data_IF_661475409418
#
_entry.id   IF_661475409418
#
_cell.length_a   1.000
_cell.length_b   1.000
_cell.length_c   1.000
_cell.angle_alpha   90.00
_cell.angle_beta   90.00
_cell.angle_gamma   90.00
#
_symmetry.space_group_name_H-M   'P 1'
#
loop_
_entity.id
_entity.type
_entity.pdbx_description
1 polymer ?
#
# COMPACT_ATOMS: atom_id res chain seq x y z
N UNK A 1 -8.34 30.75 -9.32
CA UNK A 1 -7.74 30.47 -8.32
C UNK A 1 -7.97 28.92 -7.97
N UNK A 2 -6.73 28.65 -8.06
CA UNK A 2 -6.67 26.66 -7.86
C UNK A 2 -7.18 26.51 -6.13
N UNK A 3 -8.29 25.95 -6.32
CA UNK A 3 -8.97 25.23 -4.62
C UNK A 3 -7.72 24.38 -4.17
N UNK A 4 -7.38 24.40 -3.02
CA UNK A 4 -6.85 23.53 -2.52
C UNK A 4 -7.21 22.16 -2.18
N UNK A 5 -6.16 21.42 -2.87
CA UNK A 5 -6.59 20.25 -2.37
C UNK A 5 -5.96 19.04 -1.34
N UNK A 6 -6.11 18.08 -0.55
CA UNK A 6 -5.67 17.33 0.23
C UNK A 6 -6.05 16.20 -0.44
N UNK A 7 -4.43 15.54 -0.23
CA UNK A 7 -4.81 13.69 -0.64
C UNK A 7 -4.19 13.23 0.28
N UNK A 8 -5.12 12.00 0.81
CA UNK A 8 -4.34 11.31 1.98
C UNK A 8 -4.33 10.10 0.99
N UNK A 9 -3.17 9.57 1.27
CA UNK A 9 -2.61 8.06 0.36
C UNK A 9 -1.88 7.33 1.46
N UNK A 10 -2.16 5.93 1.68
CA UNK A 10 -0.86 5.09 1.50
C UNK A 10 0.44 5.12 1.32
N UNK A 11 1.10 3.87 1.32
CA UNK A 11 2.83 3.84 0.81
C UNK A 11 2.46 3.55 -0.75
N UNK A 12 1.36 3.67 -1.59
CA UNK A 12 0.98 3.88 -3.18
C UNK A 12 1.82 5.12 -3.58
N UNK A 13 1.66 6.07 -2.72
CA UNK A 13 2.22 7.39 -3.25
C UNK A 13 3.37 7.26 -3.54
N UNK A 14 4.32 6.39 -2.98
CA UNK A 14 5.83 6.13 -2.97
C UNK A 14 6.38 6.17 -4.83
N UNK A 15 5.68 4.91 -5.04
CA UNK A 15 5.84 4.24 -6.08
C UNK A 15 4.97 4.59 -7.28
N UNK A 16 5.86 5.13 -8.51
CA UNK A 16 5.40 5.24 -9.72
C UNK A 16 4.36 6.15 -9.92
N UNK A 17 3.61 6.94 -8.95
CA UNK A 17 3.14 7.81 -9.36
C UNK A 17 3.76 9.59 -9.36
N UNK A 18 4.07 10.59 -10.61
CA UNK A 18 4.30 11.54 -11.06
C UNK A 18 3.20 12.44 -10.47
N UNK A 19 3.51 13.25 -8.92
CA UNK A 19 2.99 13.81 -8.00
C UNK A 19 3.57 14.59 -7.26
N UNK A 20 3.66 16.15 -7.11
CA UNK A 20 3.73 16.89 -6.95
C UNK A 20 3.21 18.02 -5.65
N UNK A 21 3.73 17.96 -4.47
CA UNK A 21 2.70 18.48 -3.82
C UNK A 21 3.55 20.14 -3.20
N UNK A 22 2.60 20.75 -2.25
CA UNK A 22 3.51 21.74 -2.08
C UNK A 22 3.77 21.92 -0.85
N UNK A 23 2.99 21.17 0.18
CA UNK A 23 2.87 20.65 1.63
C UNK A 23 2.92 18.95 1.74
N UNK A 24 3.95 18.64 2.44
CA UNK A 24 3.85 16.81 3.18
C UNK A 24 3.69 16.72 4.40
N UNK A 25 2.53 15.89 4.69
CA UNK A 25 2.64 15.10 6.30
C UNK A 25 2.92 13.66 5.59
N UNK A 26 3.76 12.90 6.77
CA UNK A 26 4.20 11.61 5.94
C UNK A 26 4.15 10.86 8.30
N UNK A 27 3.84 9.68 8.18
CA UNK A 27 4.21 9.21 9.46
C UNK A 27 5.53 9.01 9.47
N UNK A 28 6.41 8.69 10.37
CA UNK A 28 7.66 7.98 10.80
C UNK A 28 7.49 6.11 9.93
N UNK A 29 8.84 6.65 8.94
CA UNK A 29 8.68 5.45 8.45
C UNK A 29 10.49 5.43 8.25
N UNK A 30 11.10 4.56 7.53
CA UNK A 30 12.85 4.04 7.84
C UNK A 30 13.35 5.57 6.71
N UNK A 31 14.17 5.88 6.69
CA UNK A 31 15.00 7.18 6.50
C UNK A 31 14.76 7.29 4.47
N UNK A 32 15.14 6.29 4.19
CA UNK A 32 14.76 5.86 2.54
C UNK A 32 13.47 6.09 1.98
N UNK A 33 12.07 5.67 2.91
CA UNK A 33 11.21 5.67 2.37
C UNK A 33 10.64 7.11 3.02
N UNK A 34 11.22 7.72 3.41
CA UNK A 34 10.55 9.33 4.05
C UNK A 34 11.63 10.16 2.67
N UNK A 35 13.03 9.62 2.39
CA UNK A 35 13.76 10.32 1.27
C UNK A 35 12.68 10.20 -0.27
N UNK A 36 12.42 8.77 -0.61
CA UNK A 36 11.12 8.49 -1.80
C UNK A 36 9.76 9.24 -1.70
N UNK A 37 9.27 9.71 -0.91
CA UNK A 37 8.25 10.43 -0.46
C UNK A 37 8.34 11.93 -0.69
N UNK A 38 9.89 12.12 -0.42
CA UNK A 38 10.13 13.87 -0.17
C UNK A 38 10.64 14.14 -1.62
N UNK A 39 10.80 13.27 -2.81
CA UNK A 39 10.80 13.26 -3.69
C UNK A 39 9.53 13.78 -4.74
N UNK A 40 8.29 13.81 -4.10
CA UNK A 40 6.97 13.93 -4.60
C UNK A 40 6.89 15.42 -4.12
N UNK A 41 7.54 16.08 -3.31
CA UNK A 41 7.33 17.75 -2.18
C UNK A 41 8.03 18.38 -3.85
N UNK A 42 7.70 19.22 -4.36
CA UNK A 42 7.80 19.99 -4.96
C UNK A 42 9.02 19.38 -6.31
N UNK A 43 7.95 18.52 -6.70
CA UNK A 43 8.75 17.56 -7.57
C UNK A 43 8.71 18.74 -9.35
N UNK A 44 8.32 18.91 -9.58
CA UNK A 44 8.31 20.08 -10.77
C UNK A 44 8.36 21.12 -10.44
N UNK A 45 9.43 22.22 -10.96
CA UNK A 45 9.89 23.25 -10.89
C UNK A 45 8.56 24.26 -11.28
N UNK A 46 8.19 25.09 -10.29
CA UNK A 46 6.68 26.07 -10.31
C UNK A 46 6.89 27.67 -9.67
N UNK A 47 6.25 28.37 -10.31
CA UNK A 47 6.53 29.62 -9.75
C UNK A 47 5.45 29.60 -8.68
N UNK A 48 5.15 30.73 -7.51
CA UNK A 48 4.45 30.98 -6.88
C UNK A 48 2.89 30.74 -6.65
N UNK A 49 2.37 30.82 -7.97
CA UNK A 49 1.07 30.66 -8.34
C UNK A 49 0.91 29.79 -9.08
N UNK A 50 1.81 28.42 -8.84
CA UNK A 50 1.89 26.61 -9.15
C UNK A 50 1.87 26.42 -10.90
N UNK A 51 2.08 27.62 -11.14
CA UNK A 51 2.61 27.40 -12.90
C UNK A 51 3.84 27.12 -13.33
N UNK A 52 3.86 25.50 -14.36
CA UNK A 52 4.92 25.11 -14.47
C UNK A 52 5.83 26.03 -15.15
N UNK A 53 7.35 26.05 -14.81
CA UNK A 53 8.19 27.24 -15.17
C UNK A 53 9.09 26.42 -16.28
N UNK A 54 9.25 26.44 -17.03
CA UNK A 54 9.99 25.54 -18.34
C UNK A 54 11.38 26.35 -18.01
N UNK A 55 11.54 27.88 -18.28
CA UNK A 55 13.06 28.77 -18.61
C UNK A 55 13.65 28.70 -17.17
N UNK A 56 15.08 28.11 -17.44
CA UNK A 56 15.74 28.70 -16.68
C UNK A 56 15.97 29.77 -15.66
N UNK A 57 16.31 30.02 -14.49
CA UNK A 57 16.03 31.01 -13.85
C UNK A 57 17.57 32.54 -14.49
N UNK A 58 17.38 32.52 -15.76
CA UNK A 58 18.23 32.88 -16.18
C UNK A 58 18.31 34.31 -16.40
N UNK A 59 17.11 35.21 -15.90
CA UNK A 59 16.71 36.79 -15.89
C UNK A 59 17.59 37.19 -15.10
N UNK A 60 18.10 37.83 -15.29
CA UNK A 60 19.45 38.67 -14.49
C UNK A 60 19.21 39.76 -13.65
N UNK A 61 17.39 39.33 -12.89
CA UNK A 61 17.40 39.82 -11.52
C UNK A 61 17.14 39.11 -10.48
N UNK A 62 18.39 38.60 -9.85
CA UNK A 62 17.97 38.19 -8.64
C UNK A 62 16.97 38.26 -7.83
N UNK A 63 16.80 39.54 -7.11
CA UNK A 63 15.53 40.31 -6.15
C UNK A 63 13.75 39.67 -7.19
N UNK A 64 13.74 39.82 -8.21
CA UNK A 64 12.55 39.86 -8.73
C UNK A 64 12.19 38.54 -8.49
N UNK A 65 13.16 37.30 -8.63
CA UNK A 65 13.04 35.45 -9.63
C UNK A 65 12.78 34.85 -7.59
N UNK A 66 13.27 36.14 -6.74
CA UNK A 66 12.99 35.28 -5.57
C UNK A 66 11.48 34.99 -4.82
N UNK A 67 10.61 36.76 -5.17
CA UNK A 67 9.24 36.52 -5.06
C UNK A 67 8.12 35.38 -5.95
N UNK A 68 8.92 35.00 -6.84
CA UNK A 68 8.49 34.14 -8.24
C UNK A 68 8.24 32.69 -7.60
N UNK A 69 9.25 32.19 -6.56
CA UNK A 69 9.53 30.89 -6.06
C UNK A 69 8.50 30.44 -5.02
N UNK A 70 8.20 29.35 -4.87
CA UNK A 70 7.54 28.52 -3.75
C UNK A 70 8.14 28.88 -3.22
N UNK A 71 7.22 28.76 -1.53
CA UNK A 71 7.61 28.78 -0.50
C UNK A 71 8.89 27.51 0.08
N UNK A 72 9.80 27.43 0.71
CA UNK A 72 10.71 26.61 1.45
C UNK A 72 9.76 25.15 1.85
N UNK A 73 10.07 24.41 0.85
CA UNK A 73 9.35 22.80 0.90
C UNK A 73 9.51 22.29 2.57
N UNK A 74 8.26 22.45 2.70
CA UNK A 74 7.67 21.81 3.69
C UNK A 74 7.39 19.99 3.96
N UNK A 75 8.28 19.55 5.17
CA UNK A 75 7.89 18.28 5.11
C UNK A 75 7.48 17.83 6.72
N UNK A 76 6.23 17.37 6.94
CA UNK A 76 6.05 17.36 8.24
C UNK A 76 5.70 15.94 8.57
N UNK A 77 6.48 15.22 9.98
CA UNK A 77 6.56 13.63 10.10
C UNK A 77 6.09 13.63 11.82
N UNK A 78 5.05 13.08 11.35
CA UNK A 78 3.98 12.36 13.11
C UNK A 78 5.08 11.27 13.32
N UNK A 79 5.71 11.55 14.23
CA UNK A 79 6.50 10.89 15.46
C UNK A 79 5.69 10.81 16.64
N UNK A 80 6.32 9.26 17.61
CA UNK A 80 6.28 9.57 18.68
C UNK A 80 7.17 10.16 19.31
N UNK A 81 7.41 11.07 20.52
CA UNK A 81 8.47 12.13 21.43
C UNK A 81 9.96 11.03 21.47
N UNK A 82 10.92 12.16 21.09
CA UNK A 82 11.85 11.40 20.82
C UNK A 82 12.75 11.18 22.19
N UNK A 83 13.43 10.40 22.91
CA UNK A 83 13.66 9.93 23.59
C UNK A 83 15.22 9.03 23.78
N UNK A 84 16.30 9.33 24.16
CA UNK A 84 17.25 8.61 23.89
C UNK A 84 17.27 7.33 25.12
N UNK A 85 15.96 7.15 25.67
CA UNK A 85 16.10 5.89 26.30
C UNK A 85 14.63 5.97 26.38
N UNK A 86 14.04 5.00 24.90
CA UNK A 86 12.64 4.25 24.96
C UNK A 86 12.47 3.15 25.30
N UNK A 87 11.34 3.12 25.20
CA UNK A 87 10.84 1.88 26.09
C UNK A 87 10.25 1.16 24.91
N UNK A 88 9.91 -0.37 24.65
CA UNK A 88 9.94 -1.50 23.69
C UNK A 88 8.60 -0.90 23.13
N UNK A 89 7.66 0.12 23.58
CA UNK A 89 6.49 0.23 23.15
C UNK A 89 6.66 1.36 22.02
N UNK A 90 7.54 2.66 22.54
CA UNK A 90 7.74 3.15 22.13
C UNK A 90 7.13 3.50 20.67
N UNK A 91 7.62 3.18 19.77
CA UNK A 91 6.49 2.99 18.43
C UNK A 91 5.24 2.60 18.17
N UNK A 92 5.14 1.03 18.80
CA UNK A 92 3.77 0.86 19.49
C UNK A 92 2.28 1.77 20.29
N UNK A 93 2.65 2.77 21.08
CA UNK A 93 1.67 3.13 21.64
C UNK A 93 0.88 4.55 21.05
N UNK A 94 2.14 5.16 19.57
CA UNK A 94 1.12 5.64 18.73
C UNK A 94 0.86 5.16 17.48
N UNK A 95 1.72 4.24 17.05
CA UNK A 95 1.59 3.68 15.78
C UNK A 95 1.64 2.34 16.10
N UNK A 96 0.55 1.71 16.68
CA UNK A 96 0.11 0.23 17.06
C UNK A 96 -0.12 -1.24 15.62
N UNK A 97 -0.48 -0.09 14.90
CA UNK A 97 -0.59 -1.12 13.27
C UNK A 97 0.68 -0.96 12.33
N UNK A 98 0.91 0.59 12.16
CA UNK A 98 2.10 0.62 12.06
C UNK A 98 3.65 -0.25 12.01
N UNK A 99 3.53 -0.75 13.48
CA UNK A 99 4.50 -1.39 13.77
C UNK A 99 4.56 -2.93 12.96
N UNK A 100 3.61 -3.41 12.28
CA UNK A 100 3.31 -4.96 11.70
C UNK A 100 3.71 -4.65 10.40
N UNK A 101 4.37 -3.48 9.60
CA UNK A 101 4.41 -2.71 8.49
C UNK A 101 6.31 -2.67 8.64
N UNK A 102 6.29 -1.38 9.59
CA UNK A 102 7.61 -1.20 10.29
C UNK A 102 8.66 -1.99 11.13
N UNK A 103 8.67 -3.51 11.28
CA UNK A 103 9.13 -4.43 11.74
C UNK A 103 10.55 -4.21 12.25
N UNK A 104 11.51 -3.35 11.80
CA UNK A 104 12.81 -2.64 12.60
C UNK A 104 12.77 -1.58 13.37
N UNK A 105 12.11 -1.89 14.31
CA UNK A 105 11.74 -0.24 15.52
C UNK A 105 13.03 0.18 15.67
N UNK A 106 14.23 -0.46 16.08
CA UNK A 106 15.40 0.18 16.30
C UNK A 106 15.71 1.45 14.71
N UNK A 107 15.82 1.35 13.42
CA UNK A 107 15.89 1.67 12.48
C UNK A 107 14.64 3.08 12.39
N UNK A 108 13.95 2.91 12.87
CA UNK A 108 12.62 4.12 13.22
C UNK A 108 12.83 4.85 14.12
N UNK A 109 14.01 4.43 15.18
CA UNK A 109 14.65 5.53 16.12
C UNK A 109 15.46 5.93 15.38
N UNK A 110 16.63 5.62 14.96
CA UNK A 110 17.67 5.53 14.42
C UNK A 110 17.31 7.33 12.86
N UNK A 111 16.36 6.85 12.18
CA UNK A 111 15.57 7.57 11.48
C UNK A 111 15.42 9.10 12.18
N UNK A 112 14.55 8.76 13.30
CA UNK A 112 14.20 10.03 14.23
C UNK A 112 15.56 10.93 14.50
N UNK A 113 16.03 10.32 15.07
CA UNK A 113 17.46 10.82 15.94
C UNK A 113 18.52 11.61 14.76
N UNK A 114 18.24 10.98 13.40
CA UNK A 114 19.08 11.73 12.34
C UNK A 114 18.29 13.26 12.42
N UNK A 115 16.83 13.08 12.15
CA UNK A 115 15.84 13.98 11.80
C UNK A 115 16.37 15.08 12.68
N UNK A 116 16.09 15.08 13.88
CA UNK A 116 16.32 16.04 15.24
C UNK A 116 17.76 16.61 15.39
N UNK A 117 18.69 16.02 14.84
CA UNK A 117 19.93 16.26 14.74
C UNK A 117 20.47 17.37 13.22
N UNK A 118 19.72 16.75 12.14
CA UNK A 118 19.61 17.71 10.73
C UNK A 118 18.40 19.07 10.91
N UNK A 119 17.33 18.33 11.47
CA UNK A 119 16.74 19.75 11.51
C UNK A 119 16.06 19.88 9.79
N UNK A 120 16.87 20.02 8.52
CA UNK A 120 16.55 19.90 7.29
C UNK A 120 17.75 18.83 6.72
N UNK A 121 16.54 18.99 5.21
CA UNK A 121 17.17 17.62 4.03
C UNK A 121 17.89 18.34 2.83
N UNK A 122 18.69 18.47 2.94
CA UNK A 122 19.56 19.04 1.71
C UNK A 122 19.85 17.77 0.64
N UNK A 123 19.06 17.68 -0.23
CA UNK A 123 19.33 16.62 -1.25
C UNK A 123 19.49 17.16 -2.28
N UNK A 124 20.77 16.75 -3.34
CA UNK A 124 21.11 14.84 -2.97
C UNK A 124 22.33 15.10 -1.63
N UNK A 125 22.87 16.31 -1.49
CA UNK A 125 24.01 15.99 -0.91
C UNK A 125 24.22 15.36 0.59
N UNK A 126 23.02 15.01 1.47
CA UNK A 126 22.86 14.57 2.80
C UNK A 126 22.41 13.82 2.47
N UNK A 127 21.98 12.88 1.33
CA UNK A 127 21.46 11.18 1.02
C UNK A 127 22.12 10.39 1.42
N UNK A 128 23.21 10.40 1.10
CA UNK A 128 24.40 9.40 1.70
C UNK A 128 24.40 9.76 3.43
N UNK A 129 24.35 10.69 4.07
CA UNK A 129 24.77 10.72 5.39
C UNK A 129 23.24 10.25 6.07
N UNK A 130 21.90 10.58 5.78
CA UNK A 130 21.12 10.12 6.13
C UNK A 130 20.48 8.20 6.16
N UNK A 131 20.87 7.71 4.85
CA UNK A 131 21.29 6.53 4.74
C UNK A 131 22.53 5.44 5.75
N UNK A 132 23.44 6.12 5.92
CA UNK A 132 24.52 5.45 6.53
C UNK A 132 24.03 6.01 8.19
N UNK A 133 23.71 7.05 8.32
CA UNK A 133 23.15 7.08 9.91
C UNK A 133 21.84 6.30 10.45
N UNK A 134 21.20 5.27 9.62
CA UNK A 134 20.39 4.82 10.21
C UNK A 134 20.89 3.02 9.50
N UNK A 135 21.60 2.95 8.50
CA UNK A 135 21.76 1.39 8.07
C UNK A 135 23.28 0.87 8.25
N UNK A 136 24.13 1.84 8.83
CA UNK A 136 25.80 1.39 8.80
C UNK A 136 25.87 0.11 9.98
N UNK A 137 26.85 -0.30 10.25
CA UNK A 137 27.11 -0.86 11.33
C UNK A 137 26.91 -0.53 12.34
N UNK A 138 27.60 0.68 12.27
CA UNK A 138 28.44 1.88 13.25
C UNK A 138 26.99 2.43 13.83
N UNK A 139 25.55 2.64 13.34
CA UNK A 139 24.27 3.15 13.84
C UNK A 139 23.45 2.30 13.90
N UNK A 140 23.73 1.19 13.76
CA UNK A 140 22.97 -0.20 14.50
C UNK A 140 23.97 -0.76 15.77
N UNK A 141 25.06 -0.14 15.74
CA UNK A 141 25.27 -0.40 17.51
C UNK A 141 25.01 0.80 18.13
N UNK A 142 24.13 1.81 17.82
CA UNK A 142 23.38 2.89 18.89
C UNK A 142 22.18 2.61 19.51
N UNK A 143 21.46 1.59 18.83
CA UNK A 143 20.26 1.55 18.89
C UNK A 143 20.27 0.79 19.97
N UNK A 144 19.25 1.86 20.77
CA UNK A 144 18.59 1.43 22.31
C UNK A 144 18.12 -0.11 22.97
N UNK A 145 19.10 -0.56 23.39
CA UNK A 145 18.67 -1.83 24.16
C UNK A 145 17.06 -2.51 24.44
N UNK A 146 16.34 -1.91 24.58
CA UNK A 146 14.85 -2.03 24.87
C UNK A 146 14.37 -2.11 23.46
N UNK A 147 14.66 -1.93 22.28
CA UNK A 147 14.16 -1.92 20.99
C UNK A 147 15.12 -3.11 20.15
N UNK A 148 16.48 -3.06 20.58
CA UNK A 148 16.87 -4.25 20.05
C UNK A 148 16.01 -5.86 19.50
N UNK A 149 15.52 -6.10 20.76
CA UNK A 149 14.90 -7.36 20.24
C UNK A 149 13.79 -7.55 19.49
N UNK A 150 12.80 -6.22 18.85
CA UNK A 150 12.00 -6.23 18.27
C UNK A 150 12.86 -6.33 16.54
N UNK A 151 13.87 -5.20 16.88
CA UNK A 151 14.69 -5.39 15.51
C UNK A 151 15.49 -6.59 15.17
N UNK A 152 15.75 -7.44 16.21
CA UNK A 152 16.70 -8.71 15.71
C UNK A 152 15.70 -9.85 15.55
N UNK A 153 14.13 -9.54 15.70
CA UNK A 153 13.45 -10.55 15.58
C UNK A 153 12.80 -10.16 13.73
N UNK A 154 13.01 -9.32 13.82
CA UNK A 154 12.52 -9.05 11.82
C UNK A 154 14.25 -9.04 11.36
N UNK A 155 15.25 -8.89 11.79
CA UNK A 155 16.38 -9.10 10.91
C UNK A 155 16.54 -10.53 11.01
N UNK A 156 16.20 -11.19 11.68
CA UNK A 156 15.92 -12.83 11.92
C UNK A 156 15.14 -13.45 11.22
N UNK A 157 14.05 -12.82 10.94
CA UNK A 157 13.07 -13.24 9.65
C UNK A 157 13.26 -13.09 8.38
N UNK A 158 14.08 -11.62 8.18
CA UNK A 158 14.56 -11.66 6.88
C UNK A 158 15.62 -12.20 6.95
N UNK A 159 16.31 -12.85 7.38
CA UNK A 159 17.50 -13.62 7.02
C UNK A 159 17.05 -15.43 6.39
N UNK A 160 15.99 -15.68 7.27
CA UNK A 160 15.21 -16.95 7.50
C UNK A 160 14.44 -16.51 6.16
N UNK A 161 13.98 -15.37 5.51
CA UNK A 161 13.51 -15.22 4.22
C UNK A 161 14.56 -15.34 3.30
N UNK A 162 15.59 -14.70 3.27
CA UNK A 162 16.69 -14.96 2.15
C UNK A 162 17.55 -15.99 2.02
N UNK A 163 17.32 -16.95 3.29
CA UNK A 163 17.74 -18.72 3.07
C UNK A 163 16.65 -19.54 2.38
N UNK A 164 15.71 -18.91 2.83
CA UNK A 164 14.49 -20.10 1.35
C UNK A 164 14.16 -19.51 0.14
N UNK A 165 14.92 -18.52 -0.56
CA UNK A 165 14.52 -17.83 -1.59
C UNK A 165 15.74 -19.02 -1.81
N UNK A 166 16.81 -19.29 -1.64
CA UNK A 166 17.39 -20.07 -2.51
C UNK A 166 17.50 -21.24 -2.90
N UNK A 167 16.05 -22.02 -1.92
CA UNK A 167 15.45 -22.92 -2.26
C UNK A 167 14.78 -22.45 -3.64
N UNK A 168 14.36 -21.69 -4.11
CA UNK A 168 13.52 -21.29 -5.33
C UNK A 168 14.51 -20.74 -6.48
N UNK A 169 15.59 -20.43 -6.15
CA UNK A 169 16.95 -20.45 -7.56
C UNK A 169 17.27 -21.10 -8.44
N UNK A 170 17.51 -20.86 -9.11
CA UNK A 170 18.12 -21.64 -10.26
C UNK A 170 19.47 -21.68 -10.13
N UNK A 171 20.37 -23.09 -10.45
CA UNK A 171 21.59 -23.14 -10.63
C UNK A 171 21.97 -22.86 -11.94
N UNK A 172 22.46 -21.95 -11.81
CA UNK A 172 22.97 -20.60 -13.14
C UNK A 172 23.69 -21.42 -14.57
N UNK A 173 24.89 -22.31 -13.15
CA UNK A 173 25.75 -23.50 -14.14
C UNK A 173 25.66 -24.41 -14.35
N UNK A 174 23.81 -25.10 -14.11
CA UNK A 174 23.25 -26.32 -15.13
C UNK A 174 22.13 -25.35 -15.99
N UNK A 175 21.85 -23.98 -16.50
CA UNK A 175 21.22 -23.09 -17.22
C UNK A 175 19.67 -23.96 -16.97
N UNK A 176 19.05 -24.14 -18.20
CA UNK A 176 17.22 -23.62 -17.68
C UNK A 176 16.72 -25.47 -18.16
N UNK A 177 17.14 -25.82 -17.05
CA UNK A 177 16.69 -27.30 -17.24
C UNK A 177 16.25 -27.89 -16.01
N UNK A 178 15.33 -29.09 -16.47
CA UNK A 178 14.68 -29.73 -14.67
C UNK A 178 16.17 -30.19 -13.84
N UNK A 179 16.84 -30.35 -14.07
CA UNK A 179 18.22 -30.63 -13.60
C UNK A 179 19.03 -29.26 -12.33
N UNK A 180 18.30 -28.60 -12.85
CA UNK A 180 18.66 -27.11 -12.53
C UNK A 180 17.52 -26.70 -11.36
N UNK A 181 16.27 -27.33 -11.01
CA UNK A 181 15.16 -26.82 -10.25
C UNK A 181 14.33 -27.81 -10.24
N UNK A 182 14.13 -29.01 -9.29
CA UNK A 182 13.03 -29.68 -9.16
C UNK A 182 11.72 -29.15 -8.91
N UNK A 183 11.61 -27.84 -8.18
CA UNK A 183 10.39 -27.34 -8.17
C UNK A 183 9.55 -26.92 -8.86
N UNK A 184 10.44 -26.55 -10.56
CA UNK A 184 9.97 -26.31 -11.70
C UNK A 184 8.42 -27.23 -12.40
N UNK A 185 8.79 -28.55 -11.66
CA UNK A 185 8.19 -29.80 -12.38
C UNK A 185 7.73 -30.19 -11.72
N UNK A 186 7.49 -30.05 -10.39
CA UNK A 186 6.64 -30.49 -9.55
C UNK A 186 4.97 -30.70 -9.66
N UNK A 187 4.11 -31.42 -9.89
CA UNK A 187 3.48 -31.62 -10.08
C UNK A 187 1.86 -30.22 -8.82
N UNK A 188 0.82 -30.77 -9.96
CA UNK A 188 -0.27 -29.27 -9.29
C UNK A 188 -0.24 -29.13 -7.98
N UNK A 189 -0.45 -30.09 -7.38
CA UNK A 189 -0.52 -29.78 -5.14
C UNK A 189 0.91 -28.70 -5.27
N UNK A 190 2.15 -28.63 -5.74
CA UNK A 190 2.90 -27.67 -5.61
C UNK A 190 2.15 -26.14 -6.79
N UNK A 191 1.79 -26.22 -7.32
CA UNK A 191 1.20 -24.69 -7.77
C UNK A 191 0.42 -23.71 -7.39
N UNK A 192 -0.25 -24.29 -5.73
CA UNK A 192 -0.89 -23.27 -4.76
C UNK A 192 0.30 -23.01 -3.86
N UNK A 193 1.30 -23.58 -4.06
CA UNK A 193 2.71 -22.47 -3.14
C UNK A 193 2.86 -21.85 -4.68
N UNK A 194 2.31 -20.56 -4.65
CA UNK A 194 3.20 -19.09 -5.72
C UNK A 194 4.38 -20.08 -5.75
N UNK A 195 4.87 -20.18 -6.89
CA UNK A 195 6.28 -20.27 -6.99
C UNK A 195 7.02 -18.76 -7.45
N UNK A 196 6.27 -18.15 -6.64
CA UNK A 196 6.36 -16.69 -6.62
C UNK A 196 7.79 -15.98 -6.29
N UNK A 197 8.41 -16.09 -7.35
CA UNK A 197 9.90 -14.86 -7.41
C UNK A 197 9.66 -13.70 -7.16
N UNK A 198 8.40 -13.27 -6.61
CA UNK A 198 7.99 -11.99 -5.52
C UNK A 198 7.38 -12.01 -4.75
N UNK A 199 8.38 -11.71 -3.41
CA UNK A 199 8.13 -11.97 -2.08
C UNK A 199 6.81 -11.21 -1.68
N UNK A 200 5.76 -11.31 -1.47
CA UNK A 200 4.55 -10.15 -1.09
C UNK A 200 5.13 -11.13 0.65
N UNK A 201 4.70 -9.58 1.22
CA UNK A 201 4.82 -9.60 2.95
C UNK A 201 3.49 -10.34 3.64
N UNK A 202 2.65 -10.12 2.88
CA UNK A 202 1.35 -10.34 2.90
C UNK A 202 0.58 -11.09 1.98
N UNK A 203 0.33 -12.47 1.87
CA UNK A 203 -0.81 -12.74 0.84
C UNK A 203 -1.87 -11.99 0.43
N UNK A 204 -2.54 -11.78 -0.78
CA UNK A 204 -3.79 -10.89 -1.52
C UNK A 204 -4.59 -11.87 -2.33
N UNK A 205 -5.62 -11.71 -1.97
CA UNK A 205 -7.00 -12.15 -2.98
C UNK A 205 -7.50 -10.87 -3.44
N UNK A 206 -8.46 -11.93 -4.67
CA UNK A 206 -9.31 -11.17 -5.28
C UNK A 206 -10.93 -11.34 -4.91
N UNK A 207 -11.48 -9.55 -4.12
CA UNK A 207 -12.96 -10.52 -4.16
C UNK A 207 -13.39 -9.96 -4.71
N UNK A 208 -14.65 -10.20 -5.46
CA UNK A 208 -15.77 -9.38 -6.39
C UNK A 208 -16.78 -9.23 -4.96
N UNK A 209 -17.06 -8.17 -5.39
CA UNK A 209 -18.23 -6.81 -4.85
C UNK A 209 -19.25 -7.25 -4.97
N UNK A 210 -20.34 -7.62 -4.49
CA UNK A 210 -21.71 -8.23 -5.28
C UNK A 210 -22.77 -7.17 -4.26
N UNK A 211 -24.11 -6.89 -4.94
CA UNK A 211 -25.27 -6.60 -3.87
C UNK A 211 -26.39 -7.51 -3.88
N UNK A 212 -27.34 -6.88 -4.11
CA UNK A 212 -28.70 -7.90 -3.90
C UNK A 212 -29.39 -6.66 -4.83
N UNK A 213 -29.81 -7.69 -5.43
CA UNK A 213 -31.23 -6.50 -6.21
C UNK A 213 -32.63 -7.51 -5.98
N UNK A 214 -34.00 -6.80 -5.40
CA UNK A 214 -34.60 -6.97 -5.56
C UNK A 214 -35.48 -7.07 -6.68
N UNK A 215 -35.97 -7.75 -7.10
CA UNK A 215 -36.50 -8.44 -8.29
C UNK A 215 -38.43 -8.57 -7.79
N UNK A 216 -38.73 -7.53 -8.46
CA UNK A 216 -40.92 -8.00 -8.39
C UNK A 216 -40.89 -8.82 -9.46
N UNK A 217 -41.43 -10.05 -9.37
CA UNK A 217 -41.94 -11.06 -10.23
C UNK A 217 -43.01 -10.47 -10.66
N UNK A 218 -43.98 -10.37 -11.36
CA UNK A 218 -45.11 -10.34 -12.26
C UNK A 218 -46.48 -11.10 -10.84
N UNK A 219 -45.85 -11.79 -10.46
CA UNK A 219 -47.15 -12.39 -9.28
C UNK A 219 -46.66 -12.17 -8.13
N UNK A 220 -46.01 -11.08 -8.17
CA UNK A 220 -46.12 -10.23 -6.57
C UNK A 220 -44.66 -10.90 -5.56
N UNK A 221 -44.20 -11.80 -5.48
CA UNK A 221 -43.14 -12.68 -4.66
C UNK A 221 -41.61 -11.47 -4.76
N UNK A 222 -41.10 -11.49 -4.15
CA UNK A 222 -39.68 -10.89 -4.46
C UNK A 222 -38.33 -11.74 -4.45
N UNK A 223 -37.96 -11.78 -5.43
CA UNK A 223 -37.24 -12.55 -5.80
C UNK A 223 -35.70 -11.46 -5.69
N UNK A 224 -35.02 -12.25 -4.54
CA UNK A 224 -33.81 -11.36 -4.76
C UNK A 224 -32.40 -12.02 -5.52
N UNK A 225 -31.82 -11.02 -6.63
CA UNK A 225 -31.03 -11.56 -7.31
C UNK A 225 -29.58 -11.00 -6.81
N UNK A 226 -28.55 -11.57 -7.23
CA UNK A 226 -26.89 -11.57 -7.07
C UNK A 226 -26.82 -10.39 -8.27
N UNK A 227 -26.11 -9.18 -8.42
CA UNK A 227 -25.39 -8.32 -9.06
C UNK A 227 -24.51 -7.62 -8.73
N UNK A 228 -23.36 -7.57 -9.58
CA UNK A 228 -22.13 -6.69 -9.26
C UNK A 228 -22.28 -5.11 -8.81
N UNK A 229 -21.25 -5.18 -8.11
CA UNK A 229 -21.23 -3.62 -7.09
C UNK A 229 -21.69 -2.41 -8.42
N UNK A 230 -20.91 -2.38 -9.54
CA UNK A 230 -20.99 -1.48 -10.48
C UNK A 230 -21.86 -1.51 -11.04
N UNK A 231 -22.71 -2.34 -11.10
CA UNK A 231 -24.19 -2.35 -11.90
C UNK A 231 -25.55 -1.82 -10.61
N UNK A 232 -25.40 -1.66 -9.74
CA UNK A 232 -25.49 -0.77 -8.37
C UNK A 232 -25.86 0.35 -8.44
N UNK A 233 -24.95 0.74 -9.01
CA UNK A 233 -24.62 2.40 -9.42
C UNK A 233 -25.88 2.96 -10.64
N UNK A 234 -26.48 3.90 -9.96
CA UNK A 234 -27.20 4.74 -10.87
C UNK A 234 -26.51 5.85 -11.70
N UNK A 235 -25.39 6.51 -11.17
CA UNK A 235 -24.94 7.83 -11.41
C UNK A 235 -23.42 7.17 -12.79
N UNK A 236 -23.23 6.13 -13.03
CA UNK A 236 -22.46 5.32 -13.72
C UNK A 236 -23.61 5.19 -15.06
N UNK A 237 -23.73 6.32 -16.22
CA UNK A 237 -23.73 6.15 -17.70
C UNK A 237 -23.63 4.55 -17.67
N UNK A 238 -24.72 4.25 -18.12
CA UNK A 238 -24.91 2.11 -18.26
C UNK A 238 -24.31 2.29 -19.93
N UNK A 239 -23.13 2.93 -20.46
CA UNK A 239 -22.02 2.62 -20.76
C UNK A 239 -21.88 1.34 -21.17
N UNK A 240 -21.80 0.75 -22.59
CA UNK A 240 -21.23 -0.57 -22.85
C UNK A 240 -20.13 -0.96 -22.15
N UNK A 241 -18.97 -0.04 -21.70
CA UNK A 241 -17.65 -0.33 -21.30
C UNK A 241 -18.07 -0.98 -19.78
N UNK A 242 -19.40 -0.47 -19.06
CA UNK A 242 -19.58 -1.31 -17.70
C UNK A 242 -20.10 -2.22 -17.64
N UNK A 243 -20.55 -2.73 -18.65
CA UNK A 243 -21.06 -4.08 -18.75
C UNK A 243 -20.04 -5.32 -19.15
N UNK A 244 -18.93 -4.83 -19.82
CA UNK A 244 -18.18 -5.62 -20.71
C UNK A 244 -16.72 -5.73 -19.07
N UNK A 245 -16.81 -4.53 -17.95
CA UNK A 245 -15.30 -4.60 -17.21
C UNK A 245 -16.19 -4.99 -15.78
N UNK A 246 -17.46 -5.49 -15.37
CA UNK A 246 -17.89 -5.23 -14.30
C UNK A 246 -17.82 -5.84 -13.38
N UNK A 247 -16.36 -7.39 -13.54
CA UNK A 247 -15.85 -8.09 -12.68
C UNK A 247 -15.16 -7.30 -12.38
N UNK A 248 -14.55 -6.79 -13.19
CA UNK A 248 -12.60 -5.59 -13.08
C UNK A 248 -13.31 -4.60 -12.09
N UNK A 249 -13.96 -4.12 -12.35
CA UNK A 249 -14.90 -3.13 -11.66
C UNK A 249 -15.46 -3.32 -10.49
N UNK A 250 -15.40 -4.47 -10.12
CA UNK A 250 -16.34 -5.05 -9.02
C UNK A 250 -15.09 -5.72 -7.91
N UNK A 251 -14.14 -5.77 -8.39
CA UNK A 251 -12.97 -6.79 -7.60
C UNK A 251 -12.05 -5.84 -7.05
N UNK A 252 -11.60 -6.22 -6.09
CA UNK A 252 -11.10 -5.35 -4.71
C UNK A 252 -9.74 -6.13 -4.51
N UNK A 253 -8.36 -5.97 -4.25
CA UNK A 253 -7.47 -6.66 -3.60
C UNK A 253 -7.15 -6.31 -2.50
N UNK A 254 -7.19 -7.37 -1.44
CA UNK A 254 -6.92 -7.09 -0.23
C UNK A 254 -6.21 -8.05 0.41
N UNK A 255 -5.78 -8.01 1.32
CA UNK A 255 -5.04 -8.86 2.07
C UNK A 255 -5.97 -10.28 2.39
N UNK A 256 -5.34 -11.90 2.48
CA UNK A 256 -6.09 -13.23 2.63
C UNK A 256 -6.59 -13.04 4.39
N UNK A 257 -5.93 -12.29 5.38
CA UNK A 257 -5.98 -12.31 6.78
C UNK A 257 -7.51 -11.54 6.47
N UNK A 258 -7.58 -10.48 6.07
CA UNK A 258 -9.00 -9.55 6.06
C UNK A 258 -10.06 -10.52 5.10
N UNK A 259 -9.58 -10.52 4.05
CA UNK A 259 -11.01 -11.95 3.02
C UNK A 259 -11.54 -12.90 4.05
N UNK A 260 -10.54 -13.72 5.10
CA UNK A 260 -10.93 -14.59 6.13
C UNK A 260 -12.12 -13.97 7.01
N UNK A 261 -11.50 -12.62 7.22
CA UNK A 261 -12.79 -12.37 8.52
C UNK A 261 -14.33 -11.93 7.22
N UNK A 262 -14.56 -11.89 6.05
CA UNK A 262 -15.68 -11.36 5.70
C UNK A 262 -16.48 -12.31 5.60
N UNK A 263 -17.72 -11.73 5.65
CA UNK A 263 -19.18 -12.93 6.02
C UNK A 263 -18.74 -13.80 4.78
N UNK A 264 -19.38 -15.16 4.98
CA UNK A 264 -19.68 -16.13 3.70
C UNK A 264 -20.45 -15.89 3.17
N UNK A 265 -21.02 -16.22 2.06
CA UNK A 265 -22.16 -15.88 0.92
C UNK A 265 -23.09 -16.77 1.94
N UNK A 266 -24.19 -16.53 1.46
CA UNK A 266 -25.35 -16.85 2.45
C UNK A 266 -25.67 -18.02 1.62
N UNK A 267 -26.13 -19.59 2.29
CA UNK A 267 -26.55 -20.93 1.56
C UNK A 267 -27.88 -20.19 0.28
N UNK A 268 -28.36 -19.49 0.63
CA UNK A 268 -29.63 -19.10 -0.23
C UNK A 268 -28.93 -18.40 -1.71
N UNK A 269 -27.87 -18.12 -2.28
CA UNK A 269 -27.12 -17.52 -2.99
C UNK A 269 -26.04 -18.52 -3.89
N UNK A 270 -25.74 -19.61 -2.98
CA UNK A 270 -24.86 -20.45 -3.32
C UNK A 270 -25.16 -20.88 -4.53
N UNK A 271 -26.33 -21.30 -5.34
CA UNK A 271 -26.26 -21.84 -6.69
C UNK A 271 -26.74 -20.39 -7.76
N UNK A 272 -26.64 -19.52 -7.38
CA UNK A 272 -26.40 -18.28 -8.18
C UNK A 272 -24.87 -17.97 -8.08
N UNK A 273 -24.44 -18.24 -7.29
CA UNK A 273 -22.71 -17.89 -7.61
C UNK A 273 -22.59 -19.04 -7.96
N UNK A 274 -22.62 -20.50 -7.99
CA UNK A 274 -22.31 -21.17 -8.88
C UNK A 274 -22.57 -20.84 -10.38
N UNK A 275 -23.01 -20.44 -10.65
CA UNK A 275 -24.00 -20.39 -11.62
C UNK A 275 -23.07 -18.67 -12.72
N UNK A 276 -23.28 -18.00 -11.75
CA UNK A 276 -22.13 -16.74 -11.94
C UNK A 276 -20.30 -17.40 -12.55
N UNK A 277 -20.29 -18.14 -11.67
CA UNK A 277 -18.94 -18.58 -11.73
C UNK A 277 -18.73 -19.61 -13.11
N UNK A 278 -19.68 -20.68 -13.52
CA UNK A 278 -19.98 -21.01 -14.51
C UNK A 278 -20.12 -19.92 -15.71
N UNK A 279 -20.43 -19.32 -15.80
CA UNK A 279 -20.92 -17.92 -16.77
C UNK A 279 -19.37 -17.10 -17.36
N UNK A 280 -18.45 -16.91 -15.70
CA UNK A 280 -18.11 -16.11 -16.20
C UNK A 280 -16.31 -16.73 -15.65
N UNK A 281 -15.64 -17.21 -16.80
CA UNK A 281 -14.61 -18.06 -16.47
C UNK A 281 -13.67 -16.52 -14.85
N UNK A 282 -13.41 -15.63 -15.12
CA UNK A 282 -12.56 -14.80 -14.84
C UNK A 282 -13.09 -14.56 -12.91
N UNK A 283 -13.97 -15.34 -12.58
CA UNK A 283 -14.28 -15.77 -11.33
C UNK A 283 -14.14 -16.89 -10.88
N UNK A 284 -13.23 -17.77 -11.60
CA UNK A 284 -12.85 -19.00 -11.22
C UNK A 284 -11.87 -19.49 -9.93
N UNK A 285 -11.36 -18.33 -9.46
CA UNK A 285 -10.18 -18.27 -8.15
C UNK A 285 -10.19 -17.05 -7.69
N UNK A 286 -11.32 -15.82 -7.83
CA UNK A 286 -12.35 -15.27 -6.53
C UNK A 286 -12.90 -15.24 -6.21
N UNK A 287 -12.88 -15.28 -4.80
CA UNK A 287 -13.40 -14.73 -3.73
C UNK A 287 -14.93 -14.00 -3.71
N UNK A 288 -16.19 -14.41 -3.90
CA UNK A 288 -17.35 -13.75 -4.18
C UNK A 288 -17.69 -13.01 -2.65
N UNK A 289 -18.19 -11.90 -2.60
CA UNK A 289 -18.80 -11.34 -1.27
C UNK A 289 -20.07 -10.12 -1.52
N UNK A 290 -20.91 -10.42 -0.55
CA UNK A 290 -22.24 -10.09 -0.79
C UNK A 290 -21.99 -8.40 0.56
N UNK A 291 -21.53 -7.52 -0.07
CA UNK A 291 -21.42 -6.47 0.88
C UNK A 291 -22.27 -5.76 1.97
N UNK A 292 -23.94 -5.91 1.08
CA UNK A 292 -25.02 -5.41 2.01
C UNK A 292 -25.55 -6.78 3.32
N UNK A 293 -25.21 -8.01 2.83
CA UNK A 293 -25.03 -8.79 3.86
C UNK A 293 -24.11 -8.87 5.04
N UNK A 294 -23.20 -8.30 5.12
CA UNK A 294 -22.00 -8.56 5.93
C UNK A 294 -22.86 -7.36 7.19
N UNK A 295 -22.50 -7.97 8.24
CA UNK A 295 -22.70 -7.48 9.65
C UNK A 295 -21.46 -6.44 9.85
N UNK A 296 -20.28 -7.11 10.04
CA UNK A 296 -19.06 -6.29 10.47
C UNK A 296 -18.22 -5.38 9.07
N UNK A 297 -18.28 -6.00 8.26
CA UNK A 297 -17.88 -4.71 6.64
C UNK A 297 -18.95 -4.25 6.04
N UNK A 298 -18.48 -2.85 5.47
CA UNK A 298 -19.25 -2.49 3.68
C UNK A 298 -18.17 -2.02 3.18
N UNK A 299 -18.66 -1.82 2.21
CA UNK A 299 -18.56 -1.31 0.63
C UNK A 299 -18.75 -0.01 0.23
N UNK A 300 -17.89 0.82 0.56
CA UNK A 300 -18.28 2.61 0.66
C UNK A 300 -17.29 2.96 -0.93
N UNK A 301 -18.27 4.17 -1.60
CA UNK A 301 -17.39 3.91 -2.74
C UNK A 301 -16.57 4.78 -2.78
N UNK A 302 -16.33 5.86 -1.70
CA UNK A 302 -14.86 6.91 -1.46
C UNK A 302 -13.45 6.54 -0.74
N UNK A 303 -14.16 5.48 0.25
CA UNK A 303 -13.09 4.65 1.09
C UNK A 303 -12.90 3.36 0.82
N UNK A 304 -13.65 2.64 -0.06
CA UNK A 304 -13.39 1.08 -0.06
C UNK A 304 -13.74 0.09 0.78
N UNK A 305 -13.49 -0.68 1.10
CA UNK A 305 -13.91 -1.57 2.19
C UNK A 305 -13.50 -1.01 2.91
N UNK A 306 -14.78 -0.91 4.52
CA UNK A 306 -14.31 -0.52 5.80
C UNK A 306 -14.59 -1.52 6.71
N UNK A 307 -14.45 -1.49 7.86
CA UNK A 307 -15.28 -2.65 9.13
C UNK A 307 -15.57 -1.22 10.14
N UNK A 308 -16.63 -1.77 9.97
CA UNK A 308 -18.20 -1.04 10.87
C UNK A 308 -17.79 -0.98 12.25
N UNK A 309 -18.14 0.02 12.72
CA UNK A 309 -17.27 0.52 14.03
C UNK A 309 -16.20 1.28 14.14
N UNK A 310 -15.32 1.41 13.70
CA UNK A 310 -14.06 1.90 13.47
C UNK A 310 -14.20 3.59 13.49
N UNK A 311 -15.04 4.24 14.28
CA UNK A 311 -15.14 5.57 14.48
C UNK A 311 -13.07 5.97 14.09
#
# INVERSE_FOLDING_TARGET
>A
MRAGKVLIATQVFQESLDADADVMVSDLCPIDYLIQRAGRLHRHKRDATGARTTSPLTDSNESESLTRLRPIPKLMIFTPDFTETPDEKWYASLFPKSQYVYQHVGQLWLTLRILNEQRCLDLPKDARLLIESVYSDEAQKLIPDALEPASKADMSHQQRKKYSAKDVLIDWTKGYSEKSQSRWFAGESTVNSEAGTRFQEMPTCEIVVLTQKSNTDSDGSSLKSLQFYTDSLQEIDQNLMTKNFAIELSTVKISETMANKLAALPTEYEAQATKLKEHYHGLKYKQLWLANSDDTFIYDKDKGLIEKGLK
#
